data_IF_162275194563
#
_entry.id   IF_162275194563
#
_cell.length_a   1.000
_cell.length_b   1.000
_cell.length_c   1.000
_cell.angle_alpha   90.00
_cell.angle_beta   90.00
_cell.angle_gamma   90.00
#
_symmetry.space_group_name_H-M   'P 1'
#
loop_
_entity.id
_entity.type
_entity.pdbx_description
1 polymer ?
#
# COMPACT_ATOMS: atom_id res chain seq x y z
N UNK A 1 16.43 5.37 1.92
CA UNK A 1 15.32 4.89 1.84
C UNK A 1 14.85 4.00 0.61
N UNK A 2 14.37 3.13 1.03
CA UNK A 2 13.73 2.50 -0.43
C UNK A 2 11.81 2.75 -0.22
N UNK A 3 11.55 2.81 -1.57
CA UNK A 3 9.83 2.64 -1.67
C UNK A 3 9.44 1.77 -2.97
N UNK A 4 8.64 0.95 -3.07
CA UNK A 4 8.17 0.17 -4.12
C UNK A 4 6.46 0.44 -4.33
N UNK A 5 6.01 0.85 -5.56
CA UNK A 5 5.06 1.22 -6.13
C UNK A 5 4.54 0.07 -6.57
N UNK A 6 2.79 -0.25 -6.29
CA UNK A 6 2.19 -1.41 -7.23
C UNK A 6 1.55 -0.86 -8.31
N UNK A 7 2.13 -0.78 -8.99
CA UNK A 7 1.57 -0.12 -10.87
C UNK A 7 1.11 -1.43 -11.49
N UNK A 8 1.17 -2.97 -11.35
CA UNK A 8 0.97 -3.77 -12.14
C UNK A 8 -0.20 -3.79 -12.39
N UNK A 9 -1.42 -3.70 -11.79
CA UNK A 9 -2.70 -3.49 -11.46
C UNK A 9 -3.62 -3.71 -12.90
N UNK A 10 -4.68 -4.67 -13.79
CA UNK A 10 -4.83 -4.88 -14.60
C UNK A 10 -6.57 -3.17 -14.80
N UNK A 11 -6.39 -2.69 -13.55
CA UNK A 11 -7.41 -1.42 -13.70
C UNK A 11 -9.04 -2.18 -14.20
N UNK A 12 -9.78 -3.11 -14.21
CA UNK A 12 -10.58 -3.87 -14.63
C UNK A 12 -11.99 -3.24 -14.35
N UNK A 13 -11.86 -2.22 -12.89
CA UNK A 13 -12.82 -1.60 -12.42
C UNK A 13 -12.86 0.27 -13.47
N UNK A 14 -11.87 0.05 -14.15
CA UNK A 14 -11.48 1.04 -14.72
C UNK A 14 -11.65 1.42 -16.29
N UNK A 15 -12.30 0.08 -16.28
CA UNK A 15 -12.98 -0.23 -18.25
C UNK A 15 -13.86 1.17 -18.77
N UNK A 16 -14.14 1.67 -20.20
CA UNK A 16 -13.13 1.53 -20.78
C UNK A 16 -11.51 1.92 -20.71
N UNK A 17 -11.76 2.58 -20.20
CA UNK A 17 -9.94 3.50 -20.03
C UNK A 17 -9.03 2.50 -20.17
N UNK A 18 -8.85 1.57 -19.30
CA UNK A 18 -7.52 0.72 -19.53
C UNK A 18 -7.82 -0.07 -20.32
N UNK A 19 -8.33 -0.38 -21.46
CA UNK A 19 -8.50 -1.03 -22.64
C UNK A 19 -7.43 -1.02 -23.55
N UNK A 20 -6.21 0.13 -22.78
CA UNK A 20 -5.65 0.40 -24.20
C UNK A 20 -4.52 1.36 -23.20
N UNK A 21 -5.05 1.59 -22.34
CA UNK A 21 -3.95 2.17 -21.31
C UNK A 21 -3.51 1.39 -19.63
N UNK A 22 -2.54 1.36 -19.34
CA UNK A 22 -2.25 0.79 -18.24
C UNK A 22 -2.83 1.72 -16.91
N UNK A 23 -2.97 1.14 -15.94
CA UNK A 23 -4.39 1.77 -15.05
C UNK A 23 -3.22 3.07 -14.26
N UNK A 24 -1.87 2.83 -14.22
CA UNK A 24 -1.00 3.38 -13.66
C UNK A 24 -0.65 4.87 -14.51
N UNK A 25 -0.97 5.12 -15.71
CA UNK A 25 -0.60 5.77 -16.60
C UNK A 25 -2.17 6.39 -17.27
N UNK A 26 -3.04 6.44 -16.52
CA UNK A 26 -4.22 7.11 -16.78
C UNK A 26 -4.27 8.49 -16.08
N UNK A 27 -4.57 9.18 -16.68
CA UNK A 27 -4.25 11.12 -16.27
C UNK A 27 -5.15 11.36 -15.47
N UNK A 28 -4.62 11.86 -14.32
CA UNK A 28 -5.82 12.55 -13.45
C UNK A 28 -4.46 14.22 -13.13
N UNK A 29 -5.72 15.73 -13.89
CA UNK A 29 -5.13 16.64 -13.79
C UNK A 29 -4.12 16.80 -14.80
N UNK A 30 -3.96 15.96 -16.03
CA UNK A 30 -3.13 15.61 -16.92
C UNK A 30 -1.86 15.07 -16.51
N UNK A 31 -1.48 14.49 -15.91
CA UNK A 31 -0.39 13.96 -15.00
C UNK A 31 -1.02 12.83 -15.05
N UNK A 32 -0.03 11.12 -15.45
CA UNK A 32 -0.18 10.06 -14.86
C UNK A 32 -0.49 10.28 -13.62
N UNK A 33 -1.00 8.90 -12.96
CA UNK A 33 -1.27 8.23 -11.95
C UNK A 33 -0.11 8.11 -10.73
N UNK A 34 0.63 7.31 -11.84
CA UNK A 34 2.34 7.01 -11.56
C UNK A 34 3.45 8.21 -11.10
N UNK A 35 2.82 9.45 -11.86
CA UNK A 35 3.73 10.32 -11.54
C UNK A 35 3.46 11.17 -9.99
N UNK A 36 2.18 10.88 -9.88
CA UNK A 36 1.65 11.95 -8.44
C UNK A 36 2.06 11.35 -7.54
N UNK A 37 2.74 10.27 -7.59
CA UNK A 37 2.72 8.78 -6.55
C UNK A 37 4.56 8.76 -6.85
N UNK A 38 5.34 9.45 -7.78
CA UNK A 38 6.75 9.44 -7.74
C UNK A 38 7.07 10.77 -7.10
N UNK A 39 6.07 11.93 -7.35
CA UNK A 39 6.78 13.22 -7.00
C UNK A 39 6.69 13.10 -5.60
N UNK A 40 5.01 12.88 -5.39
CA UNK A 40 4.72 12.56 -3.76
C UNK A 40 6.34 11.64 -2.73
N UNK A 41 6.37 10.65 -3.55
CA UNK A 41 7.91 9.88 -2.53
C UNK A 41 9.33 10.86 -2.31
N UNK A 42 9.55 11.61 -4.08
CA UNK A 42 10.57 12.36 -3.63
C UNK A 42 10.32 13.89 -2.85
N UNK A 43 9.08 14.06 -3.01
CA UNK A 43 9.14 15.25 -1.87
C UNK A 43 9.09 14.81 -0.37
N UNK A 44 9.29 13.58 -0.24
CA UNK A 44 9.18 12.43 1.21
C UNK A 44 11.11 12.31 1.44
N UNK A 45 11.96 12.38 0.53
CA UNK A 45 12.84 11.96 0.80
C UNK A 45 13.29 10.36 0.12
N UNK A 46 12.78 9.60 -0.57
CA UNK A 46 12.65 8.67 -1.37
C UNK A 46 13.75 8.36 -2.49
N UNK A 47 14.87 8.48 -2.10
CA UNK A 47 15.67 8.72 -3.20
C UNK A 47 16.31 7.57 -3.97
N UNK A 48 15.48 6.61 -3.87
CA UNK A 48 15.98 5.00 -4.69
C UNK A 48 14.57 4.63 -5.59
N UNK A 49 14.28 4.78 -6.41
CA UNK A 49 13.00 4.12 -7.32
C UNK A 49 13.99 4.14 -8.80
N UNK A 50 14.01 3.03 -9.50
CA UNK A 50 14.62 2.67 -10.94
C UNK A 50 14.00 3.43 -11.91
N UNK A 51 14.64 3.11 -13.17
CA UNK A 51 14.35 3.23 -14.56
C UNK A 51 13.15 2.82 -15.27
N UNK A 52 11.99 2.84 -14.80
CA UNK A 52 11.25 3.59 -15.60
C UNK A 52 11.00 4.64 -16.51
N UNK A 53 11.52 5.37 -15.97
CA UNK A 53 10.95 6.99 -16.31
C UNK A 53 12.34 7.76 -17.23
N UNK A 54 13.44 6.76 -17.73
CA UNK A 54 14.19 7.55 -18.81
C UNK A 54 13.96 8.77 -19.53
N UNK A 55 12.58 8.21 -20.07
CA UNK A 55 11.65 8.91 -21.18
C UNK A 55 11.35 10.47 -20.25
N UNK A 56 11.43 10.51 -19.10
CA UNK A 56 11.34 11.75 -18.57
C UNK A 56 12.13 12.11 -17.53
N UNK A 57 13.34 12.02 -17.47
CA UNK A 57 14.61 12.15 -16.66
C UNK A 57 14.23 11.34 -15.54
N UNK A 58 13.45 10.06 -15.42
CA UNK A 58 13.13 9.32 -14.21
C UNK A 58 12.88 10.38 -12.96
N UNK A 59 12.39 12.00 -13.13
CA UNK A 59 12.12 12.74 -12.23
C UNK A 59 13.08 12.57 -11.19
N UNK A 60 14.32 12.83 -11.45
CA UNK A 60 15.81 12.46 -10.92
C UNK A 60 15.91 11.73 -9.75
N UNK A 61 14.87 10.84 -9.89
CA UNK A 61 15.51 9.70 -9.14
C UNK A 61 15.61 8.02 -9.44
N UNK A 62 15.84 7.04 -8.83
CA UNK A 62 16.59 5.76 -9.05
C UNK A 62 15.06 5.01 -8.85
N UNK A 63 14.75 3.97 -10.54
CA UNK A 63 14.12 3.21 -10.19
C UNK A 63 14.04 1.83 -10.92
N UNK A 64 13.77 0.87 -9.89
CA UNK A 64 14.25 -0.78 -10.66
C UNK A 64 12.75 -1.06 -10.87
N UNK A 65 12.81 -2.46 -11.63
CA UNK A 65 11.26 -2.73 -12.42
C UNK A 65 11.31 -4.53 -11.75
N UNK A 66 10.07 -4.62 -10.78
CA UNK A 66 9.87 -5.72 -10.35
C UNK A 66 8.94 -6.64 -11.65
N UNK A 67 9.11 -7.26 -12.73
CA UNK A 67 8.34 -7.27 -14.04
C UNK A 67 7.66 -8.65 -13.17
N UNK A 68 6.06 -8.42 -13.68
CA UNK A 68 5.47 -9.60 -13.27
C UNK A 68 4.32 -9.52 -14.69
N UNK A 69 5.25 -9.39 -15.85
CA UNK A 69 4.38 -9.58 -17.17
C UNK A 69 3.56 -11.43 -17.20
N UNK A 70 4.41 -11.95 -17.04
CA UNK A 70 4.27 -13.24 -17.01
C UNK A 70 3.21 -14.10 -15.96
N UNK A 71 3.17 -12.89 -14.84
CA UNK A 71 2.12 -13.74 -14.37
C UNK A 71 2.18 -12.64 -12.66
N UNK A 72 0.95 -12.31 -12.94
CA UNK A 72 0.30 -11.18 -11.36
C UNK A 72 0.36 -11.72 -10.40
N UNK A 73 0.98 -11.56 -9.43
CA UNK A 73 1.45 -12.06 -8.04
C UNK A 73 0.80 -11.75 -7.10
N UNK A 74 -0.37 -10.75 -7.48
CA UNK A 74 -1.23 -9.71 -5.99
C UNK A 74 0.11 -9.17 -5.40
N UNK A 75 -0.42 -8.25 -3.97
CA UNK A 75 0.47 -7.81 -2.90
C UNK A 75 1.64 -8.33 -2.72
N UNK A 76 1.49 -9.21 -1.93
CA UNK A 76 1.93 -10.05 -1.04
C UNK A 76 3.03 -10.59 -2.00
N UNK A 77 2.46 -11.63 -2.89
CA UNK A 77 3.80 -12.42 -4.04
C UNK A 77 4.57 -11.23 -4.47
N UNK A 78 4.50 -10.02 -5.29
CA UNK A 78 4.83 -9.23 -5.69
C UNK A 78 6.23 -8.56 -4.99
N UNK A 79 5.60 -7.93 -3.51
CA UNK A 79 6.81 -8.27 -2.62
C UNK A 79 7.88 -9.14 -2.77
N UNK A 80 7.04 -10.13 -2.59
CA UNK A 80 8.04 -11.28 -2.36
C UNK A 80 9.36 -11.46 -3.61
N UNK A 81 8.34 -11.07 -5.17
CA UNK A 81 9.77 -11.42 -6.08
C UNK A 81 10.38 -9.94 -6.42
N UNK A 82 9.88 -9.13 -5.79
CA UNK A 82 10.82 -7.66 -5.38
C UNK A 82 12.06 -7.68 -4.21
N UNK A 83 12.06 -9.47 -3.69
CA UNK A 83 13.42 -9.37 -2.74
C UNK A 83 14.44 -9.09 -2.86
N UNK A 84 14.86 -8.97 -3.83
CA UNK A 84 16.28 -9.15 -4.02
C UNK A 84 16.62 -6.89 -4.49
N UNK A 85 15.73 -6.97 -4.64
CA UNK A 85 15.72 -4.89 -4.71
C UNK A 85 15.20 -4.50 -2.82
N UNK A 86 14.28 -5.08 -2.21
CA UNK A 86 14.24 -4.41 -1.22
C UNK A 86 15.00 -5.27 0.13
N UNK A 87 15.52 -6.19 -0.36
CA UNK A 87 16.27 -6.83 0.93
C UNK A 87 17.37 -5.31 1.62
N UNK A 88 18.11 -5.76 2.76
CA UNK A 88 18.65 -4.51 3.43
C UNK A 88 18.58 -4.93 4.92
N UNK A 89 19.16 -3.60 5.53
CA UNK A 89 19.32 -3.40 7.13
C UNK A 89 17.63 -2.00 6.89
N UNK A 90 17.56 -1.61 5.71
CA UNK A 90 16.65 -0.74 6.56
C UNK A 90 15.20 -0.49 6.04
N UNK A 91 14.39 -0.12 6.66
CA UNK A 91 12.16 -0.37 6.25
C UNK A 91 12.26 -0.27 4.90
N UNK A 92 11.59 -0.62 3.92
CA UNK A 92 10.96 0.29 2.87
C UNK A 92 9.68 0.42 3.18
N UNK A 93 9.16 1.25 2.24
CA UNK A 93 7.45 2.19 1.98
C UNK A 93 7.04 1.42 0.83
N UNK A 94 5.51 0.81 1.19
CA UNK A 94 4.56 0.30 -0.03
C UNK A 94 4.03 1.39 -0.31
N UNK A 95 3.60 1.93 -1.48
CA UNK A 95 2.62 2.43 -1.98
C UNK A 95 2.01 2.08 -2.88
N UNK A 96 0.32 1.59 -3.06
CA UNK A 96 -0.42 1.96 -4.23
C UNK A 96 -0.54 2.81 -5.20
N UNK A 97 -0.53 2.46 -6.44
CA UNK A 97 -0.31 3.82 -7.54
C UNK A 97 -1.73 4.65 -7.53
N UNK A 98 -2.73 3.82 -7.50
CA UNK A 98 -3.88 4.21 -7.14
C UNK A 98 -4.57 4.94 -5.99
N UNK A 99 -3.89 5.59 -4.71
CA UNK A 99 -4.36 6.33 -3.86
C UNK A 99 -3.38 7.69 -3.66
N UNK A 100 -4.25 8.65 -3.62
CA UNK A 100 -3.78 9.84 -3.74
C UNK A 100 -4.42 9.92 -1.70
N UNK A 101 -2.91 10.68 -1.42
CA UNK A 101 -3.25 11.25 0.13
C UNK A 101 -2.48 12.47 0.43
N UNK A 102 -2.77 13.01 1.74
CA UNK A 102 -2.22 14.43 2.39
C UNK A 102 -1.01 13.82 2.86
N UNK A 103 -0.74 12.24 3.51
CA UNK A 103 -0.08 11.49 4.52
C UNK A 103 1.15 12.51 4.46
N UNK A 104 1.86 12.50 5.46
CA UNK A 104 3.41 12.52 5.86
C UNK A 104 3.82 11.11 5.46
N UNK A 105 4.64 10.83 5.07
CA UNK A 105 5.34 9.48 3.53
C UNK A 105 6.32 9.43 4.98
N UNK A 106 7.00 10.44 5.32
CA UNK A 106 8.56 10.82 5.85
C UNK A 106 8.07 10.50 7.70
N UNK A 107 7.29 11.49 8.11
CA UNK A 107 6.38 11.06 9.41
C UNK A 107 6.14 9.37 9.77
N UNK A 108 5.19 9.07 9.05
CA UNK A 108 4.92 7.45 8.97
C UNK A 108 6.28 6.71 8.89
N UNK A 109 7.32 6.56 7.74
CA UNK A 109 8.57 6.04 8.02
C UNK A 109 9.43 6.14 9.26
N UNK A 110 9.57 7.87 9.79
CA UNK A 110 10.25 7.61 10.99
C UNK A 110 9.58 7.01 12.34
N UNK A 111 8.68 7.25 12.27
CA UNK A 111 7.66 6.26 13.05
C UNK A 111 7.82 4.97 13.39
N UNK A 112 7.80 4.46 11.90
CA UNK A 112 7.75 3.17 12.22
C UNK A 112 9.58 2.78 12.46
N UNK A 113 10.14 3.59 12.22
CA UNK A 113 11.70 3.23 12.32
C UNK A 113 12.00 3.20 13.95
N UNK A 114 10.92 4.45 14.81
CA UNK A 114 11.70 4.69 16.52
C UNK A 114 10.53 3.44 16.86
N UNK A 115 9.36 3.03 16.48
CA UNK A 115 8.66 1.62 16.92
C UNK A 115 9.06 0.75 16.86
N UNK A 116 9.85 0.34 15.71
CA UNK A 116 10.48 -0.75 15.19
C UNK A 116 9.49 -1.94 15.37
N UNK A 117 8.47 -2.06 14.55
CA UNK A 117 7.50 -3.21 14.67
C UNK A 117 7.67 -4.15 13.09
N UNK A 118 7.40 -5.08 12.86
CA UNK A 118 7.34 -5.50 11.57
C UNK A 118 6.88 -4.68 10.27
N UNK A 119 5.21 -4.42 10.65
CA UNK A 119 4.85 -3.65 9.81
C UNK A 119 3.96 -2.38 10.48
N UNK A 120 4.39 -1.36 9.30
CA UNK A 120 2.92 -0.19 9.63
C UNK A 120 2.44 0.20 9.21
N UNK A 121 0.60 -0.46 9.18
CA UNK A 121 0.17 0.31 8.19
C UNK A 121 -1.04 1.62 8.61
N UNK A 122 -0.85 2.50 7.23
CA UNK A 122 -1.62 3.24 7.25
C UNK A 122 -2.91 3.37 7.13
N UNK A 123 -3.68 3.53 8.24
CA UNK A 123 -5.53 3.32 8.44
C UNK A 123 -6.24 4.19 8.11
N UNK A 124 -7.16 4.21 8.51
CA UNK A 124 -8.70 5.13 8.23
C UNK A 124 -9.71 4.69 8.59
N UNK A 125 -10.65 5.89 9.29
CA UNK A 125 -11.89 5.62 9.91
C UNK A 125 -12.85 6.11 8.24
N UNK A 126 -12.33 5.96 7.42
CA UNK A 126 -13.45 5.49 6.06
C UNK A 126 -13.98 4.57 5.93
N UNK A 127 -15.54 5.02 5.33
CA UNK A 127 -16.57 4.05 5.07
C UNK A 127 -15.87 2.44 4.01
N UNK A 128 -16.12 1.51 4.22
CA UNK A 128 -15.89 0.87 3.02
C UNK A 128 -16.55 -0.72 3.69
N UNK A 129 -16.63 -1.67 2.79
CA UNK A 129 -16.98 -3.02 3.41
C UNK A 129 -16.19 -3.74 3.70
N UNK A 130 -14.59 -3.44 4.10
CA UNK A 130 -13.68 -4.78 4.49
C UNK A 130 -12.72 -3.74 5.86
N UNK A 131 -12.56 -4.36 6.58
CA UNK A 131 -12.08 -3.57 7.76
C UNK A 131 -10.53 -4.56 7.90
N UNK A 132 -9.63 -3.81 8.79
CA UNK A 132 -8.80 -4.72 9.57
C UNK A 132 -9.08 -4.38 11.02
N UNK A 133 -9.07 -5.18 11.80
CA UNK A 133 -9.02 -5.32 13.46
C UNK A 133 -7.83 -5.05 14.11
N UNK A 134 -8.10 -4.03 14.93
CA UNK A 134 -6.58 -3.81 16.07
C UNK A 134 -7.30 -3.61 17.22
N UNK A 135 -6.37 -4.30 18.27
CA UNK A 135 -6.64 -4.24 19.59
C UNK A 135 -6.12 -2.60 20.01
N UNK A 136 -6.67 -2.66 21.34
CA UNK A 136 -6.22 -1.01 22.18
C UNK A 136 -4.71 -0.30 21.58
N UNK A 137 -4.14 -1.26 21.93
CA UNK A 137 -2.43 -1.03 21.65
C UNK A 137 -2.14 -1.11 19.89
N UNK A 138 -3.28 -0.96 18.98
CA UNK A 138 -2.97 -0.65 17.80
C UNK A 138 -2.28 -1.42 17.13
N UNK A 139 -2.48 -2.85 17.55
CA UNK A 139 -2.20 -4.09 17.03
C UNK A 139 -3.13 -4.87 16.29
N UNK A 140 -2.46 -5.66 15.09
CA UNK A 140 -3.31 -6.17 14.01
C UNK A 140 -3.64 -7.75 14.33
N UNK A 141 -5.28 -7.81 14.79
CA UNK A 141 -5.93 -9.17 15.47
C UNK A 141 -6.68 -9.92 14.40
N UNK A 142 -6.92 -9.29 13.35
CA UNK A 142 -8.05 -9.77 12.36
C UNK A 142 -8.37 -8.80 11.44
N UNK A 143 -9.73 -9.36 10.58
CA UNK A 143 -10.10 -8.88 9.33
C UNK A 143 -11.75 -9.15 9.65
N UNK A 144 -12.82 -7.98 8.77
CA UNK A 144 -14.01 -8.50 8.60
C UNK A 144 -14.55 -7.50 7.48
N UNK A 145 -15.67 -8.37 6.90
CA UNK A 145 -16.32 -7.83 5.54
C UNK A 145 -17.78 -7.67 6.31
N UNK A 146 -18.15 -6.61 6.09
CA UNK A 146 -19.82 -6.26 6.62
C UNK A 146 -20.40 -6.64 5.71
N UNK A 147 -20.15 -6.22 4.35
CA UNK A 147 -21.08 -7.42 3.56
C UNK A 147 -21.49 -8.66 3.07
N UNK A 148 -20.23 -9.68 3.27
CA UNK A 148 -20.49 -11.14 3.79
C UNK A 148 -20.98 -11.36 5.25
N UNK A 149 -20.41 -10.55 5.87
CA UNK A 149 -20.42 -10.96 7.55
C UNK A 149 -18.83 -12.10 7.75
N UNK A 150 -18.19 -12.04 6.77
CA UNK A 150 -16.98 -12.98 7.32
C UNK A 150 -15.88 -12.28 7.45
N UNK A 151 -15.68 -13.29 9.19
CA UNK A 151 -14.22 -12.35 9.98
C UNK A 151 -13.40 -13.78 9.59
N UNK A 152 -11.96 -12.84 9.58
CA UNK A 152 -10.82 -13.63 9.76
C UNK A 152 -9.79 -13.32 11.00
N UNK A 153 -9.30 -13.82 12.01
CA UNK A 153 -8.76 -14.22 12.84
C UNK A 153 -7.63 -15.54 12.72
N UNK A 154 -6.92 -15.12 13.74
CA UNK A 154 -5.72 -16.55 13.85
C UNK A 154 -5.57 -16.23 14.75
N UNK A 155 -5.96 -15.62 16.11
CA UNK A 155 -6.21 -14.92 17.41
C UNK A 155 -6.92 -16.27 18.03
N UNK A 156 -6.77 -16.99 19.02
CA UNK A 156 -7.79 -18.08 19.77
C UNK A 156 -8.52 -17.04 20.69
N UNK A 157 -10.05 -17.77 20.53
CA UNK A 157 -10.98 -16.92 20.99
C UNK A 157 -11.27 -15.53 20.73
N UNK A 158 -11.30 -15.65 19.46
CA UNK A 158 -11.61 -13.36 18.60
C UNK A 158 -12.14 -13.10 19.17
N UNK A 159 -13.24 -12.03 19.61
CA UNK A 159 -14.25 -11.40 19.51
C UNK A 159 -13.97 -10.02 18.00
N UNK A 160 -14.74 -10.16 17.01
CA UNK A 160 -14.30 -8.88 16.71
C UNK A 160 -14.62 -7.48 17.31
N UNK A 161 -15.94 -7.48 18.02
CA UNK A 161 -16.99 -6.55 18.41
C UNK A 161 -15.82 -5.86 19.47
N UNK A 162 -14.62 -6.79 19.87
CA UNK A 162 -13.95 -6.07 21.39
C UNK A 162 -12.96 -5.41 20.55
N UNK A 163 -13.07 -4.62 18.99
CA UNK A 163 -11.87 -4.45 17.96
C UNK A 163 -11.97 -3.41 17.53
N UNK A 164 -10.99 -2.26 17.22
CA UNK A 164 -11.29 -1.16 16.65
C UNK A 164 -11.03 -1.75 15.21
N UNK A 165 -12.21 -0.87 14.39
CA UNK A 165 -12.06 -1.44 12.76
C UNK A 165 -11.73 0.21 12.13
N UNK A 166 -10.62 -0.66 11.36
CA UNK A 166 -10.13 0.74 10.48
C UNK A 166 -9.75 -0.09 9.07
N UNK A 167 -10.30 1.16 7.96
CA UNK A 167 -9.88 0.70 6.14
C UNK A 167 -8.37 0.68 5.68
N UNK A 168 -7.80 0.01 5.83
CA UNK A 168 -5.77 -0.38 4.98
C UNK A 168 -6.44 0.41 3.77
N UNK A 169 -5.56 1.59 4.02
CA UNK A 169 -5.02 3.00 2.89
C UNK A 169 -4.20 2.48 1.81
N UNK A 170 -3.45 1.46 1.82
CA UNK A 170 -2.72 0.49 0.18
C UNK A 170 -0.95 1.19 0.71
N UNK A 171 -1.38 1.76 2.12
CA UNK A 171 0.40 2.47 1.99
C UNK A 171 0.58 2.01 3.42
N UNK A 172 1.89 1.51 3.31
CA UNK A 172 2.57 0.86 4.61
C UNK A 172 4.26 0.71 4.25
N UNK A 173 4.44 0.80 5.50
CA UNK A 173 6.05 0.20 5.80
C UNK A 173 6.23 -0.29 6.46
N UNK A 174 7.44 -1.66 6.26
CA UNK A 174 8.04 -2.77 6.26
C UNK A 174 9.30 -2.93 6.58
N UNK A 175 9.64 -3.73 7.35
CA UNK A 175 10.83 -4.43 8.23
C UNK A 175 11.02 -5.07 7.23
N UNK A 176 12.76 -5.21 6.99
CA UNK A 176 13.01 -6.56 5.95
C UNK A 176 12.87 -7.33 6.23
N UNK A 177 12.67 -7.71 7.56
CA UNK A 177 12.78 -9.12 7.91
C UNK A 177 11.37 -9.73 7.63
N UNK A 178 10.57 -8.71 7.31
CA UNK A 178 8.97 -9.75 6.79
C UNK A 178 9.21 -10.68 5.58
N UNK A 179 10.34 -10.40 4.83
CA UNK A 179 10.83 -11.03 3.70
C UNK A 179 11.19 -12.86 4.01
N UNK A 180 11.98 -12.54 4.68
CA UNK A 180 12.46 -13.86 5.75
C UNK A 180 11.12 -14.72 5.97
N UNK A 181 9.79 -14.04 6.67
CA UNK A 181 8.56 -14.56 6.61
C UNK A 181 7.97 -14.86 5.24
N UNK A 182 8.16 -14.37 4.72
CA UNK A 182 7.40 -15.07 3.03
C UNK A 182 8.39 -16.11 2.75
N UNK A 183 9.27 -16.63 2.81
CA UNK A 183 9.92 -17.62 1.66
C UNK A 183 9.01 -19.01 1.72
N UNK A 184 8.40 -19.60 2.79
CA UNK A 184 7.38 -20.58 2.42
C UNK A 184 6.25 -19.84 1.76
N UNK A 185 5.97 -18.75 1.37
CA UNK A 185 4.92 -18.60 0.78
C UNK A 185 5.08 -18.57 -0.86
N UNK A 186 4.27 -19.37 -1.45
CA UNK A 186 4.49 -19.14 -2.68
C UNK A 186 3.69 -18.65 -3.97
N UNK A 187 3.49 -18.50 -5.17
CA UNK A 187 3.12 -17.72 -6.05
C UNK A 187 1.74 -16.48 -5.62
N UNK A 188 0.12 -16.76 -6.34
CA UNK A 188 -0.28 -15.65 -5.98
C UNK A 188 -0.84 -15.47 -4.85
N UNK A 189 -0.43 -14.34 -3.57
CA UNK A 189 -1.23 -14.14 -2.44
C UNK A 189 -1.58 -12.54 -2.70
N UNK A 190 -2.44 -12.06 -1.68
CA UNK A 190 -2.48 -11.01 -1.09
C UNK A 190 -1.81 -10.96 0.21
N UNK A 191 -1.27 -9.61 0.62
CA UNK A 191 -0.41 -9.22 1.80
C UNK A 191 -1.48 -8.86 2.84
N UNK A 192 -2.25 -8.59 2.96
CA UNK A 192 -3.58 -8.95 4.08
C UNK A 192 -3.69 -9.91 4.60
N UNK A 193 -3.69 -11.60 3.38
CA UNK A 193 -3.59 -12.67 3.87
C UNK A 193 -2.15 -12.98 4.50
N UNK A 194 -1.57 -12.74 4.26
CA UNK A 194 0.17 -12.80 4.96
C UNK A 194 0.12 -12.00 6.44
N UNK A 195 -0.54 -10.36 6.34
CA UNK A 195 -0.29 -10.30 7.88
C UNK A 195 -1.28 -11.03 8.56
N UNK A 196 -2.45 -11.85 8.59
CA UNK A 196 -3.62 -12.30 9.14
C UNK A 196 -2.71 -13.15 9.33
N UNK A 197 -1.57 -13.96 9.14
CA UNK A 197 -1.23 -15.45 9.00
C UNK A 197 -0.44 -14.95 10.09
N UNK A 198 -0.05 -13.82 10.40
CA UNK A 198 1.19 -13.95 11.00
C UNK A 198 1.25 -13.06 12.31
N UNK A 199 0.22 -12.39 12.23
CA UNK A 199 -0.13 -11.05 13.36
C UNK A 199 -0.46 -11.72 14.51
N UNK A 200 -0.69 -12.91 14.80
CA UNK A 200 -0.53 -13.33 15.98
C UNK A 200 0.84 -13.55 16.60
N UNK A 201 1.67 -13.76 15.97
CA UNK A 201 3.06 -13.76 16.30
C UNK A 201 3.89 -12.81 16.35
N UNK A 202 3.47 -11.78 15.35
CA UNK A 202 4.41 -10.59 14.96
C UNK A 202 3.63 -9.34 15.43
N UNK A 203 4.80 -8.29 15.70
CA UNK A 203 3.99 -6.72 15.66
C UNK A 203 3.34 -6.39 14.66
N UNK A 204 2.21 -5.75 14.04
CA UNK A 204 2.04 -5.32 12.98
C UNK A 204 0.75 -4.09 13.40
N UNK A 205 1.35 -2.95 13.07
CA UNK A 205 0.90 -1.71 13.93
C UNK A 205 -0.33 -0.71 12.94
N UNK A 206 -1.14 -0.27 13.41
CA UNK A 206 -2.27 0.78 12.93
C UNK A 206 -1.40 1.80 12.70
N UNK A 207 -1.36 3.22 11.67
CA UNK A 207 -0.85 4.46 12.23
C UNK A 207 -2.24 5.00 11.32
N UNK A 208 -2.48 6.04 12.38
CA UNK A 208 -3.69 6.47 11.96
C UNK A 208 -2.80 7.99 11.60
N UNK A 209 -2.63 8.53 10.75
CA UNK A 209 -2.24 10.15 10.54
C UNK A 209 -3.63 11.11 10.70
N UNK A 210 -2.97 12.27 11.51
CA UNK A 210 -4.23 13.82 11.73
C UNK A 210 -4.66 13.96 10.44
N UNK A 211 -5.46 14.74 10.28
CA UNK A 211 -6.64 15.66 9.17
C UNK A 211 -6.24 14.49 8.32
N UNK A 212 -6.11 12.91 8.20
CA UNK A 212 -5.65 11.91 6.83
C UNK A 212 -6.73 12.38 5.65
N UNK A 213 -6.68 12.82 4.95
CA UNK A 213 -7.47 12.99 3.20
C UNK A 213 -7.32 11.83 2.24
N UNK A 214 -7.83 11.14 1.88
CA UNK A 214 -7.58 10.34 1.22
C UNK A 214 -8.22 9.68 0.10
N UNK A 215 -7.74 9.80 -1.34
CA UNK A 215 -8.84 9.00 -2.42
C UNK A 215 -8.44 7.84 -2.81
N UNK A 216 -9.30 6.57 -3.33
CA UNK A 216 -8.61 5.70 -3.80
C UNK A 216 -9.65 6.08 -5.38
N UNK A 217 -8.52 6.19 -6.20
CA UNK A 217 -8.64 6.33 -7.64
C UNK A 217 -8.92 5.53 -8.23
N UNK A 218 -9.63 4.15 -8.09
CA UNK A 218 -9.47 2.63 -8.60
C UNK A 218 -10.60 2.71 -9.67
N UNK A 219 -11.69 3.90 -9.28
CA UNK A 219 -12.97 3.13 -10.08
C UNK A 219 -13.37 4.83 -10.78
N UNK A 220 -14.43 4.61 -11.67
CA UNK A 220 -14.26 5.69 -12.80
C UNK A 220 -15.23 6.61 -11.78
N UNK A 221 -15.99 6.93 -11.36
CA UNK A 221 -16.50 7.99 -10.40
C UNK A 221 -15.50 8.42 -9.43
N UNK A 222 -14.29 7.91 -8.73
CA UNK A 222 -13.61 8.69 -8.39
C UNK A 222 -12.77 9.45 -9.47
N UNK A 223 -12.20 9.12 -10.01
CA UNK A 223 -11.46 10.14 -11.20
C UNK A 223 -11.92 11.45 -11.42
N UNK A 224 -13.01 11.57 -11.68
CA UNK A 224 -13.68 13.45 -11.70
C UNK A 224 -13.10 13.79 -10.59
N UNK A 225 -13.84 13.30 -9.06
CA UNK A 225 -13.29 13.51 -8.09
C UNK A 225 -11.99 14.17 -8.03
N UNK A 226 -11.28 13.27 -8.06
CA UNK A 226 -9.49 13.27 -8.22
C UNK A 226 -8.79 14.84 -8.94
N UNK A 227 -9.27 15.26 -9.85
CA UNK A 227 -9.00 16.59 -10.05
C UNK A 227 -9.21 17.77 -9.18
N UNK A 228 -10.20 17.62 -8.72
CA UNK A 228 -10.54 18.87 -7.52
C UNK A 228 -9.88 18.33 -6.20
N UNK A 229 -10.01 17.17 -5.93
CA UNK A 229 -8.49 16.40 -4.29
C UNK A 229 -7.34 16.77 -4.63
N UNK A 230 -6.67 17.04 -6.13
CA UNK A 230 -5.59 17.23 -6.49
C UNK A 230 -5.31 18.95 -6.46
N UNK A 231 -6.24 20.02 -6.72
CA UNK A 231 -6.30 21.51 -6.76
C UNK A 231 -6.36 22.09 -5.85
N UNK A 232 -6.89 21.27 -4.48
CA UNK A 232 -7.65 21.08 -2.73
C UNK A 232 -6.44 20.88 -2.03
N UNK A 233 -5.10 20.26 -2.39
CA UNK A 233 -4.78 19.60 -1.92
C UNK A 233 -2.67 19.33 -1.90
N UNK A 234 -2.94 19.68 -3.26
CA UNK A 234 -1.37 19.69 -4.05
C UNK A 234 -1.43 21.93 -3.87
#
# INVERSE_FOLDING_TARGET
MKAMIFAAGTGSRLKPLTDHTPKALIPIGGKPMLEHVILKLKSSGFDQIVDFLEANNNFGVRIEISDESDYLLDTGGGIKKATSLLCGNEPFLIHNVDILSNVDLKKLYDTHVQTNPLATLLVSQRNTSRYLLFNKENRLCGWRNHETGEVKSYYPYFDPDQHNEYAFSGIHVLSPKILELMEEWTGKFSIINFYLAICAKTDIRAYMADNLKLLDIGKPETLAAAEEWLRQNI
#
